data_IF_655333708650
#
_entry.id   IF_655333708650
#
_cell.length_a   1.000
_cell.length_b   1.000
_cell.length_c   1.000
_cell.angle_alpha   90.00
_cell.angle_beta   90.00
_cell.angle_gamma   90.00
#
_symmetry.space_group_name_H-M   'P 1'
#
loop_
_entity.id
_entity.type
_entity.pdbx_description
1 polymer ?
#
# COMPACT_ATOMS: atom_id res chain seq x y z
N UNK A 1 30.35 11.31 8.73
CA UNK A 1 30.00 10.50 7.45
C UNK A 1 28.41 10.40 8.08
N UNK A 2 27.71 11.58 6.96
CA UNK A 2 25.75 11.58 6.99
C UNK A 2 25.72 10.00 6.83
N UNK A 3 24.50 9.18 7.38
CA UNK A 3 23.92 8.04 7.06
C UNK A 3 23.03 8.69 5.79
N UNK A 4 23.16 7.94 4.86
CA UNK A 4 21.99 8.07 3.55
C UNK A 4 20.74 7.39 4.34
N UNK A 5 20.16 8.68 4.30
CA UNK A 5 18.34 8.24 4.73
C UNK A 5 17.72 7.41 3.37
N UNK A 6 17.16 5.98 4.02
CA UNK A 6 16.71 5.38 2.80
C UNK A 6 15.59 5.71 2.42
N UNK A 7 15.05 5.61 1.17
CA UNK A 7 13.73 5.89 0.38
C UNK A 7 12.63 5.82 0.87
N UNK A 8 12.32 4.71 1.97
CA UNK A 8 11.51 4.73 2.71
C UNK A 8 11.32 5.78 4.19
N UNK A 9 11.84 5.75 4.71
CA UNK A 9 12.43 6.83 5.91
C UNK A 9 11.93 7.82 5.22
N UNK A 10 12.82 8.65 4.26
CA UNK A 10 12.72 9.81 3.54
C UNK A 10 11.21 9.88 3.03
N UNK A 11 10.51 8.49 2.78
CA UNK A 11 8.70 8.71 2.65
C UNK A 11 7.95 9.10 3.45
N UNK A 12 8.21 8.41 5.12
CA UNK A 12 7.63 8.48 5.78
C UNK A 12 7.85 10.22 6.53
N UNK A 13 8.70 10.39 6.36
CA UNK A 13 9.65 12.11 6.88
C UNK A 13 8.95 13.22 6.20
N UNK A 14 8.21 13.01 4.73
CA UNK A 14 7.65 13.67 3.53
C UNK A 14 6.03 13.54 3.82
N UNK A 15 5.42 12.26 4.12
CA UNK A 15 4.11 11.70 4.60
C UNK A 15 3.98 12.37 5.50
N UNK A 16 4.28 12.26 7.06
CA UNK A 16 4.17 12.99 8.15
C UNK A 16 4.44 14.31 7.97
N UNK A 17 5.38 14.91 7.19
CA UNK A 17 4.62 16.34 7.24
C UNK A 17 3.50 16.40 6.15
N UNK A 18 3.30 16.45 5.38
CA UNK A 18 1.95 16.46 4.61
C UNK A 18 0.88 16.51 5.43
N UNK A 19 0.98 15.06 6.25
CA UNK A 19 -0.32 15.05 7.24
C UNK A 19 -0.85 15.99 8.18
N UNK A 20 0.43 16.69 9.07
CA UNK A 20 0.68 17.51 9.98
C UNK A 20 -0.65 18.44 10.21
N UNK A 21 -1.49 18.63 9.06
CA UNK A 21 -2.49 20.05 9.35
C UNK A 21 -3.69 18.94 9.59
N UNK A 22 -3.67 17.63 10.03
CA UNK A 22 -4.69 16.66 10.69
C UNK A 22 -5.67 16.49 9.81
N UNK A 23 -5.72 16.99 8.41
CA UNK A 23 -6.61 16.02 7.64
C UNK A 23 -6.68 15.00 7.33
N UNK A 24 -8.04 14.68 6.87
CA UNK A 24 -8.31 13.28 6.29
C UNK A 24 -7.66 13.51 4.97
N UNK A 25 -6.88 11.97 4.31
CA UNK A 25 -6.31 12.32 2.80
C UNK A 25 -6.72 11.12 2.37
N UNK A 26 -6.96 10.76 0.98
CA UNK A 26 -6.76 9.81 0.00
C UNK A 26 -5.59 9.53 -0.08
N UNK A 27 -5.13 8.09 -0.41
CA UNK A 27 -3.68 7.42 -0.94
C UNK A 27 -3.23 8.44 -1.90
N UNK A 28 -4.40 8.66 -2.91
CA UNK A 28 -3.89 9.63 -4.31
C UNK A 28 -3.63 11.06 -3.89
N UNK A 29 -4.31 11.36 -3.14
CA UNK A 29 -3.78 13.00 -2.60
C UNK A 29 -3.05 13.30 -1.53
N UNK A 30 -2.38 12.02 -0.66
CA UNK A 30 -1.01 12.20 0.10
C UNK A 30 -0.09 11.99 -1.16
N UNK A 31 -0.09 11.40 -2.15
CA UNK A 31 1.00 11.29 -3.34
C UNK A 31 1.03 12.38 -4.25
N UNK A 32 -0.14 13.12 -4.43
CA UNK A 32 -0.06 14.32 -5.23
C UNK A 32 0.23 15.08 -4.53
N UNK A 33 -0.14 15.47 -3.39
CA UNK A 33 0.80 16.52 -1.99
C UNK A 33 2.69 15.93 -2.21
N UNK A 34 2.60 15.05 -2.29
CA UNK A 34 4.31 14.59 -2.34
C UNK A 34 4.89 14.95 -3.17
N UNK A 35 4.44 15.29 -4.24
CA UNK A 35 4.86 15.54 -5.81
C UNK A 35 4.79 17.00 -5.65
N UNK A 36 3.78 18.08 -5.69
CA UNK A 36 3.41 19.20 -5.43
C UNK A 36 4.54 19.68 -4.30
N UNK A 37 4.38 19.33 -2.87
CA UNK A 37 5.22 19.81 -1.83
C UNK A 37 6.68 19.97 -1.31
N UNK A 38 6.69 18.31 -1.81
CA UNK A 38 8.27 17.83 -1.25
C UNK A 38 8.89 17.10 -2.46
N UNK A 39 8.38 17.25 -3.79
CA UNK A 39 9.47 16.80 -4.70
C UNK A 39 9.42 15.77 -5.18
N UNK A 40 9.02 15.16 -4.18
CA UNK A 40 8.81 13.21 -4.91
C UNK A 40 7.91 12.45 -5.59
N UNK A 41 8.45 12.09 -6.84
CA UNK A 41 7.42 11.74 -8.31
C UNK A 41 7.42 10.39 -8.01
N UNK A 42 6.57 9.74 -7.89
CA UNK A 42 6.22 8.19 -8.32
C UNK A 42 7.18 7.51 -9.56
N UNK A 43 7.44 6.71 -9.43
CA UNK A 43 8.26 6.65 -10.79
C UNK A 43 9.18 6.61 -10.84
N UNK A 44 9.84 7.89 -10.20
CA UNK A 44 11.29 8.52 -10.35
C UNK A 44 11.97 8.36 -9.37
N UNK A 45 11.37 9.15 -7.56
CA UNK A 45 12.09 8.89 -6.65
C UNK A 45 11.81 7.76 -5.44
N UNK A 46 10.09 6.79 -5.94
CA UNK A 46 9.50 5.98 -5.52
C UNK A 46 9.11 5.42 -5.67
N UNK A 47 8.42 4.22 -5.62
CA UNK A 47 7.75 3.22 -6.33
C UNK A 47 5.96 2.77 -5.79
N UNK A 48 5.29 2.05 -5.76
CA UNK A 48 4.16 1.77 -5.39
C UNK A 48 4.35 1.00 -3.81
N UNK A 49 5.29 0.07 -3.82
CA UNK A 49 5.35 -0.81 -2.75
C UNK A 49 6.22 0.28 -1.93
N UNK A 50 7.55 1.02 -2.10
CA UNK A 50 7.88 2.34 -1.23
C UNK A 50 6.59 3.14 -0.71
N UNK A 51 5.87 3.22 -1.28
CA UNK A 51 4.56 4.31 -0.90
C UNK A 51 3.91 3.83 0.32
N UNK A 52 3.26 1.96 -0.34
CA UNK A 52 2.71 1.14 0.48
C UNK A 52 3.05 0.83 1.55
N UNK A 53 4.70 0.67 1.85
CA UNK A 53 5.65 0.17 2.61
C UNK A 53 5.88 1.78 4.20
N UNK A 54 5.77 2.73 3.44
CA UNK A 54 5.79 3.73 4.19
C UNK A 54 4.77 4.65 4.72
N UNK A 55 3.39 4.23 4.40
CA UNK A 55 2.26 4.75 5.03
C UNK A 55 1.75 3.34 5.44
N UNK A 56 2.07 2.00 5.62
CA UNK A 56 1.80 0.66 6.16
C UNK A 56 2.59 0.70 7.56
N UNK A 57 4.10 1.45 7.56
CA UNK A 57 5.14 1.77 8.57
C UNK A 57 4.81 2.86 9.02
N UNK A 58 3.94 3.85 9.07
CA UNK A 58 3.42 5.04 9.84
C UNK A 58 1.98 4.52 10.60
N UNK A 59 1.22 4.32 9.70
CA UNK A 59 -0.19 3.41 10.52
C UNK A 59 0.63 2.38 11.23
N UNK A 60 1.59 1.49 11.63
CA UNK A 60 1.38 0.38 12.26
C UNK A 60 2.58 1.07 13.33
N UNK A 61 3.36 2.14 13.13
CA UNK A 61 3.63 3.07 14.28
C UNK A 61 2.81 3.92 15.17
N UNK A 62 1.43 4.11 14.70
CA UNK A 62 0.65 5.09 15.42
C UNK A 62 0.40 6.30 15.24
N UNK A 63 1.56 6.99 13.79
CA UNK A 63 1.81 8.37 13.78
C UNK A 63 0.07 8.33 13.21
N UNK A 64 -0.37 7.76 12.04
CA UNK A 64 -1.61 7.52 11.10
C UNK A 64 -2.55 7.00 11.56
N UNK A 65 -3.97 7.44 11.89
CA UNK A 65 -4.98 6.28 12.06
C UNK A 65 -5.70 6.19 10.44
N UNK A 66 -6.31 4.94 10.26
CA UNK A 66 -6.80 4.74 8.44
C UNK A 66 -8.84 5.39 9.63
N UNK A 67 -8.67 6.15 8.20
CA UNK A 67 -10.26 6.62 8.49
C UNK A 67 -11.14 5.17 7.67
N UNK A 68 -11.20 5.09 6.38
CA UNK A 68 -11.42 4.37 5.87
C UNK A 68 -10.22 3.44 4.60
N UNK A 69 -10.70 2.35 4.02
CA UNK A 69 -9.89 1.98 3.17
C UNK A 69 -9.12 3.06 1.89
N UNK A 70 -7.81 3.06 2.35
CA UNK A 70 -7.20 4.35 1.42
C UNK A 70 -6.76 5.57 1.93
N UNK A 71 -7.71 5.87 3.18
CA UNK A 71 -7.72 7.67 3.65
C UNK A 71 -7.18 7.23 5.23
N UNK A 72 -6.39 8.47 4.89
CA UNK A 72 -5.68 8.08 6.31
C UNK A 72 -5.96 9.73 7.01
N UNK A 73 -5.65 9.69 8.37
CA UNK A 73 -5.40 10.54 9.31
C UNK A 73 -4.47 11.01 10.06
N UNK A 74 -3.65 12.56 10.76
CA UNK A 74 -2.82 12.05 11.54
C UNK A 74 -3.61 11.77 13.23
N UNK A 75 -2.63 10.69 13.92
CA UNK A 75 -3.51 10.15 14.85
C UNK A 75 -2.99 11.27 16.18
N UNK A 76 -4.27 11.33 16.61
CA UNK A 76 -4.66 12.56 18.13
C UNK A 76 -3.50 12.57 19.07
N UNK A 77 -2.93 11.60 19.52
CA UNK A 77 -1.72 11.63 20.46
C UNK A 77 -0.58 12.15 19.39
N UNK A 78 -0.18 11.64 18.16
CA UNK A 78 0.35 12.14 18.22
C UNK A 78 0.28 14.21 17.87
N UNK A 79 -0.71 14.69 18.11
CA UNK A 79 -0.68 15.93 17.91
C UNK A 79 -0.31 16.76 18.48
N UNK A 80 -0.33 16.18 19.77
CA UNK A 80 0.32 16.66 21.52
C UNK A 80 2.26 16.53 21.38
N UNK A 81 2.52 15.62 20.29
CA UNK A 81 3.97 15.75 20.74
C UNK A 81 4.90 16.48 19.84
N UNK A 82 4.01 17.45 18.76
CA UNK A 82 4.74 18.12 17.67
C UNK A 82 4.73 19.08 17.97
N UNK A 83 3.66 19.76 18.82
CA UNK A 83 3.29 21.36 19.49
C UNK A 83 4.43 22.07 19.89
N UNK A 84 5.18 21.07 20.18
CA UNK A 84 7.01 22.04 21.15
C UNK A 84 8.05 20.81 20.62
N UNK A 85 8.73 21.20 19.30
CA UNK A 85 9.82 21.34 19.29
C UNK A 85 10.52 21.75 18.00
N UNK A 86 10.55 23.26 17.57
CA UNK A 86 11.59 24.18 17.01
C UNK A 86 12.23 24.59 18.36
N UNK A 87 13.49 24.20 18.28
CA UNK A 87 15.08 24.48 18.74
C UNK A 87 15.93 23.48 19.42
N UNK A 88 17.14 23.56 19.23
CA UNK A 88 18.41 23.20 19.53
C UNK A 88 18.79 22.38 20.55
N UNK A 89 19.36 21.14 19.75
CA UNK A 89 20.36 20.05 20.22
C UNK A 89 20.29 19.16 21.21
N UNK A 90 20.77 18.10 20.62
CA UNK A 90 21.71 17.22 21.19
C UNK A 90 21.35 16.50 22.46
N UNK A 91 20.46 15.46 22.36
CA UNK A 91 20.86 14.34 23.38
C UNK A 91 19.50 13.15 23.13
N UNK A 92 19.80 11.70 22.56
CA UNK A 92 19.17 10.83 22.43
C UNK A 92 19.39 9.92 24.05
N UNK A 93 18.03 9.94 24.35
CA UNK A 93 18.75 9.36 25.98
C UNK A 93 17.61 8.04 25.61
N UNK A 94 17.56 6.85 25.58
CA UNK A 94 17.35 5.73 25.61
C UNK A 94 16.67 5.40 27.09
N UNK A 95 15.79 5.11 27.25
CA UNK A 95 15.24 4.22 28.14
C UNK A 95 13.32 3.67 28.11
N UNK A 96 13.15 3.09 27.70
CA UNK A 96 12.83 1.46 28.35
C UNK A 96 11.10 1.52 28.95
N UNK A 97 10.60 0.36 28.30
CA UNK A 97 9.40 -0.48 29.61
C UNK A 97 8.19 0.52 29.74
N UNK A 98 6.84 -0.36 29.12
CA UNK A 98 5.35 -0.41 29.29
C UNK A 98 4.87 -1.45 27.96
N UNK A 99 5.00 -2.65 28.35
CA UNK A 99 3.81 -3.33 29.29
C UNK A 99 2.67 -3.58 28.58
N UNK A 100 2.42 -4.73 27.27
CA UNK A 100 1.08 -5.61 27.48
C UNK A 100 0.13 -5.48 27.60
N UNK A 101 -1.09 -5.78 26.43
CA UNK A 101 -2.65 -5.22 26.89
C UNK A 101 -3.11 -5.37 25.47
N UNK A 102 -2.46 -5.04 24.02
CA UNK A 102 -3.25 -4.23 23.40
C UNK A 102 -3.28 -5.10 21.65
N UNK A 103 -2.87 -6.38 21.44
CA UNK A 103 -2.54 -7.23 20.67
C UNK A 103 -3.86 -7.57 19.41
N UNK A 104 -4.36 -8.35 20.05
CA UNK A 104 -5.57 -9.18 19.45
C UNK A 104 -6.36 -8.65 18.32
N UNK A 105 -7.34 -7.57 18.92
CA UNK A 105 -7.78 -6.71 18.06
C UNK A 105 -7.90 -5.90 16.67
N UNK A 106 -6.19 -6.06 16.73
CA UNK A 106 -5.97 -4.85 15.13
C UNK A 106 -5.16 -6.26 14.39
N UNK A 107 -4.88 -7.25 15.02
CA UNK A 107 -4.65 -8.40 14.03
C UNK A 107 -5.44 -9.04 13.42
N UNK A 108 -6.85 -9.47 13.57
CA UNK A 108 -7.92 -9.13 12.73
C UNK A 108 -7.94 -8.02 11.75
N UNK A 109 -7.95 -7.55 12.22
CA UNK A 109 -8.24 -5.91 11.18
C UNK A 109 -6.94 -5.71 9.84
N UNK A 110 -5.89 -6.11 10.46
CA UNK A 110 -4.68 -6.67 9.53
C UNK A 110 -4.82 -7.53 8.47
N UNK A 111 -5.09 -8.80 8.85
CA UNK A 111 -5.46 -9.68 8.39
C UNK A 111 -6.67 -9.57 7.17
N UNK A 112 -7.57 -9.09 7.55
CA UNK A 112 -8.70 -8.77 6.72
C UNK A 112 -8.67 -7.73 5.50
N UNK A 113 -7.69 -6.41 5.98
CA UNK A 113 -7.21 -5.66 5.15
C UNK A 113 -5.90 -6.34 4.01
N UNK A 114 -5.30 -7.57 4.35
CA UNK A 114 -4.47 -7.73 3.76
C UNK A 114 -5.38 -8.98 2.69
N UNK A 115 -5.84 -9.73 3.03
CA UNK A 115 -7.21 -10.30 2.60
C UNK A 115 -7.72 -9.63 1.55
N UNK A 116 -8.33 -8.53 1.82
CA UNK A 116 -8.77 -7.49 0.54
C UNK A 116 -8.38 -6.73 -0.12
N UNK A 117 -6.60 -6.72 0.02
CA UNK A 117 -5.37 -6.25 -1.13
C UNK A 117 -4.86 -7.53 -1.80
N UNK A 118 -5.23 -8.65 -1.41
CA UNK A 118 -4.89 -10.02 -2.34
C UNK A 118 -6.22 -10.27 -2.96
N UNK A 119 -7.49 -9.78 -2.58
CA UNK A 119 -8.56 -10.15 -3.31
C UNK A 119 -8.90 -9.13 -4.76
N UNK A 120 -7.98 -7.77 -4.57
CA UNK A 120 -8.23 -7.00 -5.29
C UNK A 120 -7.61 -6.97 -5.94
N UNK A 121 -6.22 -7.55 -5.96
CA UNK A 121 -4.96 -7.88 -7.18
C UNK A 121 -5.38 -9.13 -7.77
N UNK A 122 -6.22 -10.36 -7.36
CA UNK A 122 -6.52 -11.14 -8.23
C UNK A 122 -7.59 -10.95 -8.95
N UNK A 123 -8.39 -10.22 -8.57
CA UNK A 123 -9.50 -9.64 -9.30
C UNK A 123 -9.34 -9.03 -10.67
N UNK A 124 -8.30 -7.92 -10.11
CA UNK A 124 -7.44 -7.21 -11.38
C UNK A 124 -6.71 -8.23 -12.40
N UNK A 125 -5.81 -9.16 -12.10
CA UNK A 125 -5.46 -10.39 -12.91
C UNK A 125 -6.22 -11.08 -13.94
N UNK A 126 -7.44 -11.54 -13.06
CA UNK A 126 -8.73 -12.30 -13.86
C UNK A 126 -9.20 -11.76 -14.67
N UNK A 127 -9.41 -10.04 -14.52
CA UNK A 127 -9.97 -9.30 -15.38
C UNK A 127 -8.93 -9.13 -16.56
N UNK A 128 -7.73 -8.54 -16.02
CA UNK A 128 -7.05 -8.81 -17.63
C UNK A 128 -6.63 -9.83 -18.45
N UNK A 129 -6.72 -10.89 -17.77
CA UNK A 129 -6.52 -12.57 -18.59
C UNK A 129 -8.33 -12.34 -18.85
N UNK A 130 -9.36 -12.07 -18.46
CA UNK A 130 -10.46 -11.83 -19.37
C UNK A 130 -10.36 -11.16 -20.71
N UNK A 131 -9.56 -9.75 -20.35
CA UNK A 131 -9.16 -8.91 -21.59
C UNK A 131 -8.64 -9.51 -22.74
N UNK A 132 -7.68 -10.34 -21.92
CA UNK A 132 -6.55 -10.86 -23.37
C UNK A 132 -7.13 -11.88 -24.24
N UNK A 133 -8.03 -12.98 -23.64
CA UNK A 133 -8.72 -13.49 -24.01
C UNK A 133 -10.32 -13.03 -24.59
N UNK A 134 -10.38 -12.24 -24.33
CA UNK A 134 -11.36 -11.48 -25.08
C UNK A 134 -11.09 -10.31 -26.79
N UNK A 135 -9.62 -9.86 -26.15
CA UNK A 135 -8.85 -9.54 -27.34
C UNK A 135 -8.74 -10.39 -28.58
N UNK A 136 -8.88 -11.81 -28.37
CA UNK A 136 -8.58 -13.24 -29.19
C UNK A 136 -9.82 -12.80 -29.98
N UNK A 137 -9.56 -12.59 -31.33
CA UNK A 137 -10.32 -12.84 -32.63
C UNK A 137 -11.43 -13.77 -32.84
N UNK A 138 -12.81 -13.52 -32.66
CA UNK A 138 -13.75 -14.21 -32.40
C UNK A 138 -14.33 -15.56 -33.33
N UNK A 139 -13.95 -15.53 -34.64
CA UNK A 139 -14.09 -17.02 -35.41
C UNK A 139 -13.03 -17.52 -35.93
N UNK A 140 -11.43 -17.58 -35.41
CA UNK A 140 -10.38 -17.90 -35.95
C UNK A 140 -10.09 -19.49 -34.77
N UNK A 141 -11.19 -19.76 -33.80
CA UNK A 141 -10.39 -21.12 -33.07
C UNK A 141 -10.29 -21.80 -33.85
N UNK A 142 -10.47 -22.43 -34.86
CA UNK A 142 -10.34 -23.16 -35.83
C UNK A 142 -9.05 -23.04 -36.75
N UNK A 143 -8.50 -21.68 -36.69
CA UNK A 143 -7.62 -21.37 -37.28
C UNK A 143 -6.19 -21.15 -36.55
N UNK A 144 -6.76 -21.16 -35.13
CA UNK A 144 -5.19 -20.82 -34.47
C UNK A 144 -4.19 -21.73 -34.52
N UNK A 145 -3.14 -21.16 -34.59
CA UNK A 145 -1.98 -22.50 -34.32
C UNK A 145 -2.19 -23.73 -32.74
N UNK A 146 -1.72 -24.47 -33.14
CA UNK A 146 -1.43 -25.41 -31.97
C UNK A 146 -0.91 -24.87 -30.95
N UNK A 147 0.07 -24.01 -30.80
CA UNK A 147 0.74 -22.79 -29.78
C UNK A 147 -0.34 -22.10 -29.06
N UNK A 148 -1.11 -21.88 -29.89
CA UNK A 148 -1.90 -20.02 -29.47
C UNK A 148 -3.39 -20.99 -28.82
N UNK A 149 -3.74 -22.34 -29.02
CA UNK A 149 -4.64 -22.96 -28.55
C UNK A 149 -3.79 -23.56 -26.87
N UNK A 150 -2.73 -23.96 -26.89
CA UNK A 150 -2.03 -24.21 -25.35
C UNK A 150 -2.16 -23.19 -25.06
N UNK A 151 -1.97 -22.16 -25.03
CA UNK A 151 -1.18 -20.62 -24.73
C UNK A 151 -3.11 -20.25 -24.37
N UNK A 152 -4.17 -19.80 -25.06
CA UNK A 152 -5.59 -20.11 -24.57
C UNK A 152 -6.11 -21.13 -23.45
N UNK A 153 -5.47 -22.06 -23.82
CA UNK A 153 -5.48 -23.56 -22.60
C UNK A 153 -5.18 -22.87 -21.30
N UNK A 154 -3.52 -22.67 -21.08
CA UNK A 154 -3.13 -22.37 -19.78
C UNK A 154 -3.56 -20.77 -19.31
N UNK A 155 -4.09 -19.98 -20.22
CA UNK A 155 -4.79 -18.68 -19.66
C UNK A 155 -5.85 -19.21 -19.11
N UNK A 156 -6.60 -19.99 -19.46
CA UNK A 156 -7.73 -20.18 -18.71
C UNK A 156 -7.94 -20.93 -17.79
N UNK A 157 -6.96 -21.65 -17.62
CA UNK A 157 -6.55 -22.55 -16.40
C UNK A 157 -6.18 -21.71 -15.15
N UNK A 158 -5.18 -20.81 -15.33
CA UNK A 158 -4.27 -19.66 -14.79
C UNK A 158 -5.91 -19.05 -14.14
N UNK A 159 -6.70 -18.72 -14.76
CA UNK A 159 -8.06 -17.52 -14.72
C UNK A 159 -8.69 -18.70 -13.37
N UNK A 160 -9.12 -20.12 -13.84
CA UNK A 160 -9.98 -20.95 -13.26
C UNK A 160 -9.21 -21.41 -11.74
N UNK A 161 -8.09 -21.39 -11.71
CA UNK A 161 -7.09 -21.14 -10.61
C UNK A 161 -7.12 -19.70 -9.51
N UNK A 162 -7.16 -19.02 -10.12
CA UNK A 162 -7.31 -17.69 -9.52
C UNK A 162 -9.10 -17.45 -8.94
N UNK A 163 -10.07 -17.93 -9.49
CA UNK A 163 -11.03 -17.53 -9.08
C UNK A 163 -11.06 -18.69 -8.05
N UNK A 164 -10.91 -19.54 -7.69
CA UNK A 164 -10.70 -20.64 -6.89
C UNK A 164 -10.12 -20.49 -5.82
N UNK A 165 -8.88 -19.99 -5.92
CA UNK A 165 -8.33 -18.69 -4.91
C UNK A 165 -9.09 -17.66 -3.87
N UNK A 166 -9.78 -17.02 -5.31
CA UNK A 166 -10.90 -15.84 -4.30
C UNK A 166 -11.70 -16.30 -3.96
N UNK A 167 -12.48 -17.34 -4.11
CA UNK A 167 -13.74 -17.77 -3.58
C UNK A 167 -13.12 -19.30 -2.35
N UNK A 168 -11.47 -19.24 -2.48
CA UNK A 168 -10.81 -19.88 -0.67
C UNK A 168 -10.93 -18.26 0.38
N UNK A 169 -11.12 -17.11 -0.17
CA UNK A 169 -10.82 -16.17 0.42
C UNK A 169 -12.18 -15.21 1.01
N UNK A 170 -13.21 -16.05 0.32
CA UNK A 170 -14.46 -15.64 1.00
C UNK A 170 -14.91 -16.75 1.92
#
# INVERSE_FOLDING_TARGET
MGKEISTNERLKAAISRIMQDGKQRENEEIRQLLKEREGLTAGTDYNTDHFSGAIGGLYRSGVLERVNRGCYRLAAETNEKNGEKTQADGKIVQDSGGESGQEDRNDWERLEDVREEIRSSLAKEIAFIGEKIDELPAPVWSRLSPDYLDEVGRLMEVREGLEKLVKKLE
#
